data_IF_030577348183
#
_entry.id   IF_030577348183
#
_cell.length_a   1.000
_cell.length_b   1.000
_cell.length_c   1.000
_cell.angle_alpha   90.00
_cell.angle_beta   90.00
_cell.angle_gamma   90.00
#
_symmetry.space_group_name_H-M   'P 1'
#
loop_
_entity.id
_entity.type
_entity.pdbx_description
1 polymer ?
#
# COMPACT_ATOMS: atom_id res chain seq x y z
N UNK A 1 -11.74 -3.36 22.94
CA UNK A 1 -13.02 -2.50 22.24
C UNK A 1 -12.50 -0.61 22.39
N UNK A 2 -12.59 -0.30 23.83
CA UNK A 2 -12.59 1.31 24.34
C UNK A 2 -11.22 1.67 24.05
N UNK A 3 -9.98 1.25 23.71
CA UNK A 3 -8.89 1.67 23.17
C UNK A 3 -9.34 2.12 21.73
N UNK A 4 -9.30 1.38 21.06
CA UNK A 4 -10.08 1.34 19.61
C UNK A 4 -10.94 2.51 19.58
N UNK A 5 -12.16 2.61 20.25
CA UNK A 5 -13.15 3.41 19.78
C UNK A 5 -12.10 4.99 19.95
N UNK A 6 -11.39 5.20 21.40
CA UNK A 6 -10.42 6.17 21.79
C UNK A 6 -9.51 6.65 20.53
N UNK A 7 -8.65 5.50 19.68
CA UNK A 7 -7.95 5.95 18.40
C UNK A 7 -8.64 6.57 17.26
N UNK A 8 -9.85 5.94 17.38
CA UNK A 8 -10.86 6.39 16.13
C UNK A 8 -12.03 7.04 15.95
N UNK A 9 -12.81 7.51 16.98
CA UNK A 9 -13.67 9.00 17.71
C UNK A 9 -12.68 10.02 17.08
N UNK A 10 -11.89 10.41 17.37
CA UNK A 10 -10.92 11.94 16.42
C UNK A 10 -11.10 11.23 15.05
N UNK A 11 -10.98 10.70 14.19
CA UNK A 11 -11.68 10.36 13.09
C UNK A 11 -13.29 10.57 12.29
N UNK A 12 -13.98 10.64 13.77
CA UNK A 12 -15.30 10.48 12.78
C UNK A 12 -15.71 9.65 12.59
N UNK A 13 -15.19 7.88 13.63
CA UNK A 13 -15.63 6.70 13.54
C UNK A 13 -16.49 6.78 14.73
N UNK A 14 -18.08 6.70 14.19
CA UNK A 14 -18.89 5.93 15.29
C UNK A 14 -18.75 4.68 16.06
N UNK A 15 -18.73 4.78 17.12
CA UNK A 15 -19.07 2.89 18.16
C UNK A 15 -19.90 1.97 17.26
N UNK A 16 -20.96 2.41 17.05
CA UNK A 16 -21.59 1.63 15.76
C UNK A 16 -21.13 0.82 14.60
N UNK A 17 -20.27 1.56 14.19
CA UNK A 17 -19.52 2.23 12.75
C UNK A 17 -18.07 0.78 12.94
N UNK A 18 -17.76 1.41 13.96
CA UNK A 18 -16.81 -0.15 14.33
C UNK A 18 -16.46 -0.99 14.82
N UNK A 19 -17.83 -1.44 15.61
CA UNK A 19 -18.47 -2.51 16.42
C UNK A 19 -18.55 -3.56 14.83
N UNK A 20 -19.51 -3.19 13.80
CA UNK A 20 -19.75 -3.32 12.59
C UNK A 20 -18.28 -3.78 11.79
N UNK A 21 -17.50 -3.15 11.63
CA UNK A 21 -15.79 -3.55 11.29
C UNK A 21 -15.56 -4.47 11.63
N UNK A 22 -15.53 -4.06 13.21
CA UNK A 22 -14.84 -5.70 13.84
C UNK A 22 -15.27 -6.77 13.40
N UNK A 23 -17.19 -6.64 13.56
CA UNK A 23 -17.27 -7.99 13.27
C UNK A 23 -17.31 -8.67 11.71
N UNK A 24 -17.30 -7.31 10.65
CA UNK A 24 -16.54 -8.32 9.48
C UNK A 24 -15.33 -8.83 9.02
N UNK A 25 -14.70 -7.97 9.78
CA UNK A 25 -13.04 -8.17 9.99
C UNK A 25 -12.73 -9.87 10.89
N UNK A 26 -13.55 -10.13 11.88
CA UNK A 26 -13.74 -11.20 12.40
C UNK A 26 -14.40 -12.61 11.66
N UNK A 27 -15.54 -12.36 10.69
CA UNK A 27 -16.15 -12.96 9.70
C UNK A 27 -15.26 -13.59 8.84
N UNK A 28 -14.41 -12.45 8.06
CA UNK A 28 -13.97 -12.42 6.98
C UNK A 28 -12.15 -13.57 7.75
N UNK A 29 -12.04 -13.74 8.97
CA UNK A 29 -11.19 -14.52 9.30
C UNK A 29 -9.46 -13.66 9.61
N UNK A 30 -9.88 -12.01 9.17
CA UNK A 30 -8.54 -11.86 9.92
C UNK A 30 -8.10 -10.63 11.29
N UNK A 31 -9.38 -11.53 12.10
CA UNK A 31 -8.94 -11.05 13.38
C UNK A 31 -9.88 -11.84 14.16
N UNK A 32 -9.38 -12.50 15.69
CA UNK A 32 -10.05 -12.74 16.39
C UNK A 32 -9.80 -12.49 17.93
N UNK A 33 -10.82 -12.28 18.39
CA UNK A 33 -10.95 -11.84 20.11
C UNK A 33 -11.15 -13.04 21.22
N UNK A 34 -10.24 -12.44 22.43
CA UNK A 34 -9.87 -13.29 22.77
C UNK A 34 -10.97 -12.42 24.12
N UNK A 35 -11.45 -12.95 25.53
CA UNK A 35 -12.22 -12.56 26.36
C UNK A 35 -10.82 -13.04 27.92
N UNK A 36 -10.93 -11.81 28.15
CA UNK A 36 -9.62 -11.77 29.62
C UNK A 36 -10.53 -10.74 30.52
N UNK A 37 -11.01 -11.80 31.79
CA UNK A 37 -12.02 -11.27 32.65
C UNK A 37 -12.82 -10.07 32.28
N UNK A 38 -13.18 -8.89 32.30
CA UNK A 38 -13.93 -8.04 31.90
C UNK A 38 -13.51 -7.37 30.51
N UNK A 39 -11.97 -7.59 29.83
CA UNK A 39 -11.93 -6.94 28.87
C UNK A 39 -11.75 -7.75 27.70
N UNK A 40 -12.19 -7.54 26.48
CA UNK A 40 -11.88 -7.88 25.21
C UNK A 40 -10.69 -7.68 24.29
N UNK A 41 -9.44 -8.92 23.82
CA UNK A 41 -8.24 -8.80 23.44
C UNK A 41 -8.68 -9.24 22.18
N UNK A 42 -8.30 -8.34 20.99
CA UNK A 42 -8.76 -8.42 19.44
C UNK A 42 -7.25 -8.37 19.19
N UNK A 43 -7.28 -9.50 18.47
CA UNK A 43 -5.51 -9.88 17.60
C UNK A 43 -5.60 -10.55 16.53
N UNK A 44 -4.95 -10.15 15.43
CA UNK A 44 -5.05 -10.72 14.24
C UNK A 44 -4.78 -12.23 14.03
N UNK A 45 -5.63 -12.71 13.57
CA UNK A 45 -5.35 -14.63 12.79
C UNK A 45 -4.07 -14.40 12.34
N UNK A 46 -3.52 -16.20 11.71
CA UNK A 46 -2.53 -16.16 11.23
C UNK A 46 -2.78 -15.34 9.94
N UNK A 47 -3.93 -15.82 9.41
CA UNK A 47 -4.27 -15.58 8.18
C UNK A 47 -4.41 -13.66 7.79
N UNK A 48 -4.95 -12.77 8.86
CA UNK A 48 -4.41 -11.54 9.19
C UNK A 48 -2.94 -11.15 9.40
N UNK A 49 -2.30 -12.05 10.18
CA UNK A 49 -0.76 -11.69 9.66
C UNK A 49 -0.03 -12.15 8.86
N UNK A 50 -0.18 -12.78 8.07
CA UNK A 50 0.36 -12.88 6.70
C UNK A 50 -0.16 -11.84 5.69
N UNK A 51 -1.40 -11.38 5.77
CA UNK A 51 -1.73 -10.65 4.51
C UNK A 51 -0.76 -9.04 5.39
N UNK A 52 -1.10 -8.98 6.39
CA UNK A 52 -0.76 -7.36 6.86
C UNK A 52 1.23 -7.65 6.53
N UNK A 53 1.71 -8.23 6.92
CA UNK A 53 3.08 -9.16 6.50
C UNK A 53 3.32 -8.66 4.86
N UNK A 54 2.55 -9.34 4.01
CA UNK A 54 2.87 -9.11 2.65
C UNK A 54 2.78 -7.72 2.18
N UNK A 55 1.77 -6.74 2.66
CA UNK A 55 1.70 -5.18 2.07
C UNK A 55 2.85 -4.66 2.56
N UNK A 56 2.86 -5.20 4.62
CA UNK A 56 4.02 -4.23 5.19
C UNK A 56 5.15 -3.58 4.64
N UNK A 57 5.71 -4.28 3.65
CA UNK A 57 7.18 -3.63 2.39
C UNK A 57 6.68 -2.63 1.46
N UNK A 58 5.39 -3.13 1.23
CA UNK A 58 5.07 -1.58 0.43
C UNK A 58 4.87 -0.58 0.94
N UNK A 59 4.22 -0.01 1.76
CA UNK A 59 3.75 0.80 3.35
C UNK A 59 4.79 1.48 3.75
N UNK A 60 5.60 0.48 4.05
CA UNK A 60 7.11 1.18 5.19
C UNK A 60 8.33 1.05 4.86
N UNK A 61 8.42 0.73 3.18
CA UNK A 61 9.77 1.32 2.57
C UNK A 61 10.09 2.45 2.25
N UNK A 62 11.35 3.12 2.36
CA UNK A 62 11.70 3.88 2.28
C UNK A 62 11.87 4.77 0.78
N UNK A 63 12.28 3.59 -0.08
CA UNK A 63 12.78 3.59 -1.53
C UNK A 63 12.01 2.82 -2.06
N UNK A 64 11.48 3.17 -3.21
CA UNK A 64 11.18 2.12 -4.49
C UNK A 64 11.72 0.70 -4.61
N UNK A 65 11.43 -0.40 -5.39
CA UNK A 65 11.83 -1.18 -5.34
C UNK A 65 12.71 -1.13 -6.61
N UNK A 66 14.08 -2.38 -6.58
CA UNK A 66 15.13 -2.59 -7.54
C UNK A 66 14.30 -3.55 -8.39
N UNK A 67 14.04 -3.49 -9.02
CA UNK A 67 13.54 -4.80 -9.67
C UNK A 67 14.71 -5.19 -10.82
N UNK A 68 15.26 -3.64 -11.34
CA UNK A 68 16.55 -4.04 -12.07
C UNK A 68 16.28 -4.04 -13.63
N UNK A 69 15.74 -5.65 -14.00
CA UNK A 69 15.30 -5.74 -15.24
C UNK A 69 14.19 -5.92 -15.64
N UNK A 70 13.54 -5.45 -16.75
CA UNK A 70 12.61 -5.60 -17.44
C UNK A 70 11.91 -6.27 -18.90
N UNK A 71 11.01 -6.84 -18.73
CA UNK A 71 10.70 -7.32 -20.16
C UNK A 71 9.16 -7.06 -20.59
N UNK A 72 8.57 -6.86 -21.79
CA UNK A 72 7.25 -7.03 -22.31
C UNK A 72 7.56 -8.68 -22.70
N UNK A 73 6.31 -9.05 -22.43
CA UNK A 73 6.12 -10.36 -22.60
C UNK A 73 4.55 -10.16 -23.38
N UNK A 74 4.46 -11.09 -24.86
CA UNK A 74 3.50 -11.14 -25.58
C UNK A 74 2.84 -12.79 -25.53
N UNK A 75 1.69 -12.90 -25.51
CA UNK A 75 1.09 -13.63 -25.75
C UNK A 75 0.16 -14.23 -27.38
N UNK A 76 0.51 -15.54 -27.60
CA UNK A 76 0.34 -16.16 -28.97
C UNK A 76 -1.32 -15.56 -29.03
N UNK A 77 -1.90 -14.70 -29.87
CA UNK A 77 -3.73 -14.97 -29.75
C UNK A 77 -4.40 -16.26 -30.04
N UNK A 78 -4.00 -16.81 -30.86
CA UNK A 78 -4.21 -18.17 -31.03
C UNK A 78 -3.80 -19.23 -30.38
N UNK A 79 -3.36 -19.31 -28.75
CA UNK A 79 -2.89 -20.18 -28.00
C UNK A 79 -3.33 -19.75 -26.84
N UNK A 80 -4.24 -20.79 -25.97
CA UNK A 80 -4.79 -20.95 -24.84
C UNK A 80 -3.28 -21.10 -23.69
N UNK A 81 -2.37 -21.73 -23.82
CA UNK A 81 -1.50 -22.08 -22.93
C UNK A 81 -0.74 -20.73 -22.24
N UNK A 82 -0.43 -20.17 -24.10
CA UNK A 82 -0.14 -18.82 -24.08
C UNK A 82 -0.78 -17.02 -23.16
N UNK A 83 -1.98 -17.27 -23.24
CA UNK A 83 -2.50 -16.53 -22.32
C UNK A 83 -2.63 -16.96 -21.16
N UNK A 84 -3.16 -18.39 -21.07
CA UNK A 84 -3.20 -18.35 -19.14
C UNK A 84 -1.33 -17.97 -18.48
N UNK A 85 -0.64 -17.78 -19.29
CA UNK A 85 0.75 -17.77 -19.03
C UNK A 85 0.64 -16.66 -18.28
N UNK A 86 0.85 -15.56 -19.49
CA UNK A 86 0.27 -13.64 -19.30
C UNK A 86 -0.59 -13.67 -18.24
N UNK A 87 -1.63 -14.23 -18.14
CA UNK A 87 -2.01 -13.97 -17.20
C UNK A 87 -1.59 -14.48 -15.71
N UNK A 88 -1.15 -15.83 -15.57
CA UNK A 88 -0.08 -15.60 -14.24
C UNK A 88 0.50 -14.52 -13.96
N UNK A 89 1.14 -13.92 -15.41
CA UNK A 89 1.95 -12.81 -14.91
C UNK A 89 1.45 -11.23 -14.49
N UNK A 90 0.17 -11.07 -15.00
CA UNK A 90 -0.51 -9.96 -14.43
C UNK A 90 -1.08 -10.04 -12.73
N UNK A 91 -1.03 -11.34 -12.48
CA UNK A 91 -1.30 -11.62 -11.35
C UNK A 91 0.21 -10.46 -10.02
N UNK A 92 1.21 -10.93 -10.84
CA UNK A 92 2.15 -10.07 -10.34
C UNK A 92 1.85 -8.48 -9.91
N UNK A 93 2.03 -7.97 -8.63
CA UNK A 93 1.94 -6.61 -8.08
C UNK A 93 3.07 -5.20 -8.76
N UNK A 94 3.99 -6.09 -9.66
CA UNK A 94 5.00 -5.68 -10.13
C UNK A 94 4.75 -5.84 -12.20
N UNK A 95 3.87 -6.01 -12.53
CA UNK A 95 3.61 -6.44 -13.95
C UNK A 95 2.42 -5.01 -14.22
N UNK A 96 1.65 -4.51 -15.45
CA UNK A 96 1.44 -3.82 -15.65
C UNK A 96 0.54 -3.90 -17.81
N UNK A 97 -0.46 -3.85 -17.50
CA UNK A 97 -0.76 -3.87 -18.98
C UNK A 97 -0.53 -2.82 -19.87
N UNK A 98 -0.18 -3.23 -21.24
CA UNK A 98 0.07 -2.12 -22.14
C UNK A 98 -0.85 -2.51 -23.19
N UNK A 99 -1.60 -4.03 -23.65
CA UNK A 99 -2.60 -4.04 -24.11
C UNK A 99 -3.00 -5.42 -23.95
N UNK A 100 -4.26 -5.98 -24.42
CA UNK A 100 -4.49 -7.27 -24.29
C UNK A 100 -3.85 -8.42 -24.21
N UNK A 101 -3.02 -8.03 -25.05
CA UNK A 101 -2.10 -9.39 -25.20
C UNK A 101 -0.76 -9.66 -24.92
N UNK A 102 -0.24 -8.32 -24.10
CA UNK A 102 1.02 -7.69 -23.56
C UNK A 102 1.20 -7.23 -22.05
N UNK A 103 1.92 -7.47 -21.53
CA UNK A 103 2.11 -7.32 -20.38
C UNK A 103 4.02 -6.44 -20.22
N UNK A 104 4.13 -5.95 -19.68
CA UNK A 104 5.46 -4.94 -19.13
C UNK A 104 5.84 -5.65 -17.60
N UNK A 105 6.58 -6.65 -17.44
CA UNK A 105 6.84 -7.16 -15.95
C UNK A 105 8.19 -7.34 -15.59
N UNK A 106 8.82 -7.40 -14.43
CA UNK A 106 10.11 -8.10 -14.17
C UNK A 106 10.09 -9.20 -15.14
N UNK A 107 11.81 -9.22 -15.44
CA UNK A 107 12.28 -10.03 -16.81
C UNK A 107 12.52 -11.83 -16.32
N UNK A 108 13.06 -11.64 -14.65
CA UNK A 108 12.43 -12.72 -13.90
C UNK A 108 11.58 -13.91 -14.17
N UNK A 109 10.43 -13.64 -14.18
CA UNK A 109 8.86 -14.21 -14.00
C UNK A 109 8.96 -14.71 -15.89
N UNK A 110 9.68 -15.47 -16.28
CA UNK A 110 9.88 -16.09 -17.06
C UNK A 110 8.68 -16.98 -17.68
N UNK A 111 8.28 -17.13 -18.54
CA UNK A 111 6.98 -18.26 -19.45
C UNK A 111 8.04 -18.60 -20.56
N UNK A 112 7.71 -20.27 -20.99
CA UNK A 112 8.30 -20.91 -21.89
C UNK A 112 7.16 -20.79 -23.42
N UNK A 113 5.90 -20.23 -23.14
CA UNK A 113 4.56 -19.73 -23.95
C UNK A 113 4.99 -18.49 -24.46
N UNK A 114 5.63 -17.13 -23.73
CA UNK A 114 5.66 -15.97 -24.18
C UNK A 114 6.44 -15.85 -25.49
N UNK A 115 6.64 -14.90 -26.30
CA UNK A 115 7.62 -13.90 -26.75
C UNK A 115 8.35 -13.04 -25.27
N UNK A 116 9.36 -12.73 -25.77
CA UNK A 116 9.74 -11.86 -24.31
C UNK A 116 11.05 -11.24 -25.11
N UNK A 117 10.54 -9.71 -25.00
CA UNK A 117 11.71 -9.21 -25.11
C UNK A 117 12.14 -8.29 -23.89
N UNK A 118 13.64 -7.82 -24.42
CA UNK A 118 13.86 -6.89 -23.14
C UNK A 118 13.49 -5.44 -23.12
N UNK A 119 12.69 -5.04 -22.30
CA UNK A 119 12.49 -3.69 -22.02
C UNK A 119 13.08 -2.59 -21.22
N UNK A 120 13.48 -1.56 -22.00
CA UNK A 120 14.22 -0.36 -21.20
C UNK A 120 13.44 0.52 -20.52
N UNK A 121 12.92 0.30 -19.22
CA UNK A 121 12.23 1.99 -19.04
C UNK A 121 13.17 3.01 -18.67
N UNK A 122 13.95 3.29 -19.28
CA UNK A 122 14.44 4.88 -19.61
C UNK A 122 14.13 5.37 -20.79
N UNK A 123 13.64 4.51 -21.80
CA UNK A 123 13.30 5.05 -22.84
C UNK A 123 12.01 5.05 -23.22
N UNK A 124 11.29 4.38 -21.85
CA UNK A 124 9.58 4.00 -22.27
C UNK A 124 9.12 5.57 -22.34
N UNK A 125 8.25 5.29 -23.73
CA UNK A 125 7.10 6.27 -23.99
C UNK A 125 6.30 7.14 -22.70
N UNK A 126 6.02 8.54 -23.25
CA UNK A 126 5.01 9.24 -22.32
C UNK A 126 3.80 8.13 -21.75
N UNK A 127 3.09 7.65 -22.93
CA UNK A 127 2.11 6.91 -23.13
C UNK A 127 1.81 5.59 -21.86
N UNK A 128 3.50 5.03 -22.11
CA UNK A 128 3.93 3.69 -21.15
C UNK A 128 3.58 4.01 -19.84
N UNK A 129 4.18 5.03 -19.61
CA UNK A 129 4.82 5.30 -17.98
C UNK A 129 3.02 6.45 -17.47
N UNK A 130 2.38 6.83 -18.44
CA UNK A 130 0.73 7.12 -18.11
C UNK A 130 -0.33 6.28 -17.60
N UNK A 131 -0.13 4.56 -18.20
CA UNK A 131 -0.53 3.69 -17.84
C UNK A 131 -0.66 3.38 -16.44
N UNK A 132 1.24 3.58 -16.07
CA UNK A 132 1.13 2.74 -14.69
C UNK A 132 0.64 4.04 -13.76
N UNK A 133 0.86 5.36 -14.07
CA UNK A 133 0.57 7.12 -13.10
C UNK A 133 -0.04 7.55 -13.78
N UNK A 134 -1.20 7.24 -14.28
CA UNK A 134 -2.27 8.05 -15.54
C UNK A 134 -2.67 9.28 -14.09
N UNK A 135 -2.97 10.78 -14.98
CA UNK A 135 -3.01 11.73 -13.82
C UNK A 135 -4.10 12.28 -12.88
N UNK A 136 -4.84 11.53 -13.29
CA UNK A 136 -5.78 10.96 -11.68
C UNK A 136 -5.14 10.31 -10.44
N UNK A 137 -4.13 9.26 -10.60
CA UNK A 137 -3.51 8.62 -9.50
C UNK A 137 -2.50 10.18 -9.22
N UNK A 138 -1.36 10.69 -10.11
CA UNK A 138 -0.65 11.77 -9.62
C UNK A 138 -1.34 12.93 -8.92
N UNK A 139 -2.47 12.84 -9.16
CA UNK A 139 -3.17 14.19 -8.30
C UNK A 139 -3.53 13.94 -7.10
N UNK A 140 -3.79 12.43 -6.83
CA UNK A 140 -3.92 12.04 -5.75
C UNK A 140 -2.56 11.89 -4.59
N UNK A 141 -0.95 11.90 -5.56
CA UNK A 141 -0.13 12.05 -4.91
C UNK A 141 0.01 13.54 -4.42
N UNK A 142 -0.49 14.40 -5.65
CA UNK A 142 -0.11 15.95 -5.03
C UNK A 142 -0.96 16.44 -4.08
N UNK A 143 -2.44 16.29 -3.88
CA UNK A 143 -2.98 16.00 -2.95
C UNK A 143 -2.67 15.76 -1.30
N UNK A 144 -1.60 14.41 -1.66
CA UNK A 144 -1.64 13.84 -0.45
C UNK A 144 -0.33 14.86 -0.07
N UNK A 145 0.93 14.96 -1.08
CA UNK A 145 1.83 15.78 -0.79
C UNK A 145 1.59 17.19 -0.35
N UNK A 146 0.84 17.58 -0.35
CA UNK A 146 0.48 18.99 -0.01
C UNK A 146 0.00 18.93 1.70
N UNK A 147 -1.04 17.85 1.84
CA UNK A 147 -1.54 17.70 3.13
C UNK A 147 -0.13 17.26 4.40
N UNK A 148 0.43 16.31 3.89
CA UNK A 148 1.66 16.09 4.65
C UNK A 148 3.13 17.21 4.74
N UNK A 149 2.99 18.04 3.79
CA UNK A 149 3.62 19.06 3.98
C UNK A 149 2.96 20.71 4.93
N UNK A 150 2.04 20.86 5.22
CA UNK A 150 1.07 21.50 5.98
C UNK A 150 1.21 20.71 7.50
N UNK A 151 1.10 19.33 7.50
CA UNK A 151 0.97 18.60 8.63
C UNK A 151 2.48 18.77 9.86
N UNK A 152 3.65 18.62 8.17
CA UNK A 152 5.19 18.93 8.81
C UNK A 152 5.50 20.19 9.46
N UNK A 153 4.57 21.21 8.62
CA UNK A 153 4.86 22.50 9.08
C UNK A 153 4.46 22.84 10.24
N UNK A 154 3.84 22.70 10.88
CA UNK A 154 2.62 22.45 11.66
C UNK A 154 3.20 21.66 13.02
N UNK A 155 3.76 20.14 12.84
CA UNK A 155 4.32 19.30 13.72
C UNK A 155 4.40 19.35 14.90
N UNK A 156 3.01 19.10 15.40
CA UNK A 156 2.81 19.51 16.92
C UNK A 156 3.69 18.62 18.02
N UNK A 157 3.80 19.14 19.23
CA UNK A 157 4.39 18.41 20.29
C UNK A 157 3.04 17.22 20.52
N UNK A 158 3.52 16.06 20.45
CA UNK A 158 2.36 15.27 20.99
C UNK A 158 3.39 13.64 21.88
N UNK A 159 2.45 13.80 23.38
CA UNK A 159 3.19 12.76 23.74
C UNK A 159 1.74 12.02 24.54
N UNK A 160 0.95 12.25 24.30
CA UNK A 160 -0.16 11.30 24.19
C UNK A 160 -0.56 10.54 23.23
N UNK A 161 -0.11 9.02 24.10
CA UNK A 161 -0.34 7.83 22.88
C UNK A 161 -1.58 7.53 22.40
N UNK A 162 -2.70 7.96 22.32
CA UNK A 162 -3.95 7.74 21.85
C UNK A 162 -3.60 8.46 20.83
N UNK A 163 -3.05 9.87 20.69
CA UNK A 163 -3.19 11.00 19.46
C UNK A 163 -2.11 10.66 18.48
N UNK A 164 -1.13 9.90 18.76
CA UNK A 164 -0.05 9.67 17.98
C UNK A 164 -0.91 8.04 16.90
N UNK A 165 -1.46 7.85 18.42
CA UNK A 165 -1.69 6.28 17.44
C UNK A 165 -2.84 6.55 16.66
N UNK A 166 -3.45 7.63 16.93
CA UNK A 166 -4.87 8.41 15.73
C UNK A 166 -3.86 8.94 14.77
N UNK A 167 -2.70 9.40 14.91
CA UNK A 167 -2.08 10.57 13.68
C UNK A 167 -1.77 9.32 12.77
N UNK A 168 -1.01 8.42 13.26
CA UNK A 168 -0.29 7.22 12.63
C UNK A 168 -1.49 6.46 11.92
N UNK A 169 -2.45 6.41 12.11
CA UNK A 169 -4.09 5.54 11.47
C UNK A 169 -4.06 6.33 10.62
N UNK A 170 -4.33 7.53 10.53
CA UNK A 170 -4.68 8.59 9.69
C UNK A 170 -3.57 8.59 8.17
N UNK A 171 -2.26 8.57 8.76
CA UNK A 171 -1.35 8.59 7.78
C UNK A 171 -1.23 7.45 7.07
N UNK A 172 -1.21 6.23 7.70
CA UNK A 172 -0.67 5.42 7.24
C UNK A 172 -2.28 4.59 6.16
N UNK A 173 -3.34 5.14 6.55
CA UNK A 173 -4.51 4.71 6.31
C UNK A 173 -4.65 5.82 4.41
N UNK A 174 -4.27 7.02 4.58
CA UNK A 174 -4.12 7.92 3.34
C UNK A 174 -2.99 6.90 2.75
N UNK A 175 -2.54 6.90 2.99
CA UNK A 175 -0.82 6.24 2.17
C UNK A 175 -1.36 4.92 1.43
N UNK A 176 -1.48 4.11 2.50
CA UNK A 176 -1.77 2.92 1.47
C UNK A 176 -2.63 2.02 0.78
N UNK A 177 -3.97 3.48 0.98
CA UNK A 177 -4.95 3.79 -0.15
C UNK A 177 -4.37 3.98 -1.87
N UNK A 178 -3.16 4.86 -1.70
CA UNK A 178 -2.91 5.03 -2.75
C UNK A 178 -1.73 4.31 -3.09
N UNK A 179 -0.89 3.81 -2.50
CA UNK A 179 0.44 2.97 -2.59
C UNK A 179 0.41 1.73 -2.95
N UNK A 180 -1.09 1.30 -2.68
CA UNK A 180 -1.33 -0.36 -3.09
C UNK A 180 -2.24 -0.10 -4.04
N UNK A 181 -2.48 1.01 -4.85
CA UNK A 181 -3.53 1.52 -5.90
C UNK A 181 -3.19 1.07 -7.13
N UNK A 182 -1.46 0.94 -7.23
CA UNK A 182 -0.99 0.98 -8.60
C UNK A 182 0.11 -0.24 -8.80
N UNK A 183 0.71 -0.51 -9.85
CA UNK A 183 1.89 -1.66 -9.54
C UNK A 183 3.27 -1.15 -8.73
N UNK A 184 3.56 -2.18 -8.37
CA UNK A 184 4.56 -1.67 -7.62
C UNK A 184 6.40 -1.92 -8.75
N UNK A 185 6.34 -0.72 -9.14
CA UNK A 185 7.17 -0.51 -10.08
C UNK A 185 8.97 0.15 -9.45
N UNK A 186 9.76 -0.02 -10.30
CA UNK A 186 11.02 0.95 -10.15
C UNK A 186 10.68 2.45 -10.48
N UNK A 187 11.67 3.44 -9.46
CA UNK A 187 11.19 4.65 -9.80
C UNK A 187 11.72 5.55 -10.96
N UNK A 188 12.26 4.51 -11.81
CA UNK A 188 12.72 5.33 -13.26
C UNK A 188 11.16 5.36 -14.41
N UNK A 189 10.21 4.27 -13.61
CA UNK A 189 8.60 4.32 -14.51
C UNK A 189 7.84 6.05 -13.87
N UNK A 190 8.50 6.45 -12.59
CA UNK A 190 7.67 7.62 -11.92
C UNK A 190 8.05 9.06 -12.80
N UNK A 191 6.85 9.24 -13.70
CA UNK A 191 6.69 11.12 -13.76
C UNK A 191 7.52 11.68 -12.94
N UNK A 192 7.69 12.28 -13.68
CA UNK A 192 8.71 13.88 -12.78
C UNK A 192 8.45 14.57 -12.12
N UNK A 193 6.58 15.16 -12.46
CA UNK A 193 5.52 15.63 -12.13
C UNK A 193 5.26 14.67 -10.83
N UNK A 194 5.23 13.17 -10.59
CA UNK A 194 4.36 12.55 -9.83
C UNK A 194 4.95 12.90 -8.38
N UNK A 195 4.66 13.28 -7.33
CA UNK A 195 4.99 13.42 -5.66
C UNK A 195 4.71 12.06 -5.39
N UNK A 196 4.93 10.72 -5.86
CA UNK A 196 5.03 9.72 -4.88
C UNK A 196 6.30 9.78 -4.21
N UNK A 197 7.48 10.39 -4.35
CA UNK A 197 8.94 9.97 -3.48
C UNK A 197 8.77 10.62 -2.57
N UNK A 198 8.28 12.11 -2.79
CA UNK A 198 7.70 12.89 -1.54
C UNK A 198 7.55 12.37 -0.53
N UNK A 199 5.79 11.66 -1.10
CA UNK A 199 5.17 11.39 -0.17
C UNK A 199 5.59 10.32 0.34
N UNK A 200 6.11 9.51 -0.02
CA UNK A 200 7.06 8.44 0.42
C UNK A 200 8.28 9.01 2.01
N UNK A 201 8.75 9.96 1.73
CA UNK A 201 10.19 10.32 2.43
C UNK A 201 9.08 10.85 3.79
N UNK A 202 8.07 11.63 2.96
CA UNK A 202 7.69 12.64 4.38
C UNK A 202 6.49 11.81 4.91
N UNK A 203 6.68 10.64 4.70
CA UNK A 203 5.31 9.59 5.61
C UNK A 203 6.72 8.95 6.24
N UNK A 204 7.83 8.19 5.98
CA UNK A 204 8.88 7.79 6.77
C UNK A 204 9.02 8.76 7.97
N UNK A 205 9.39 10.09 7.20
CA UNK A 205 9.88 10.97 8.59
C UNK A 205 8.86 11.59 9.67
N UNK A 206 7.74 11.99 9.12
CA UNK A 206 6.41 11.65 10.32
C UNK A 206 6.20 10.26 11.09
N UNK A 207 6.30 9.05 10.60
CA UNK A 207 6.49 8.00 10.94
C UNK A 207 7.58 7.61 11.94
N UNK A 208 8.43 8.21 11.78
CA UNK A 208 10.21 8.21 12.98
C UNK A 208 9.59 9.67 13.83
N UNK A 209 8.91 10.52 13.51
CA UNK A 209 9.26 11.76 14.79
C UNK A 209 7.87 10.87 16.09
N UNK A 210 7.21 10.27 15.19
CA UNK A 210 5.93 9.88 16.05
C UNK A 210 5.71 8.32 16.39
N UNK A 211 6.40 7.65 16.88
CA UNK A 211 6.71 6.30 16.65
C UNK A 211 5.00 5.43 17.27
N UNK A 212 5.54 4.29 17.27
CA UNK A 212 4.13 3.53 17.67
C UNK A 212 4.29 3.03 19.16
N UNK A 213 2.87 4.26 19.74
CA UNK A 213 3.09 4.13 20.88
C UNK A 213 3.08 2.23 21.71
N UNK A 214 4.10 1.79 22.48
CA UNK A 214 3.57 0.33 23.08
C UNK A 214 2.35 0.26 23.53
N UNK A 215 1.88 -1.38 23.51
CA UNK A 215 0.51 -1.44 24.19
C UNK A 215 0.14 -1.44 25.87
N UNK A 216 1.24 -1.04 26.30
CA UNK A 216 1.08 -0.78 27.67
C UNK A 216 0.98 0.78 28.15
N UNK A 217 1.10 1.35 27.17
CA UNK A 217 0.50 2.77 27.45
C UNK A 217 -0.60 2.62 26.98
N UNK A 218 -1.77 1.92 26.62
CA UNK A 218 -2.64 2.36 26.65
C UNK A 218 -4.02 1.28 27.71
N UNK A 219 -3.03 0.76 28.62
CA UNK A 219 -3.30 -0.06 29.76
C UNK A 219 -3.31 1.06 31.03
N UNK A 220 -2.73 1.78 31.01
CA UNK A 220 -2.30 2.73 32.37
C UNK A 220 -3.59 3.68 32.32
N UNK A 221 -4.43 3.80 31.55
CA UNK A 221 -5.70 5.00 32.06
C UNK A 221 -6.78 4.43 31.70
#
# INVERSE_FOLDING_TARGET
MQTLARITEPLGVKPEALRVALHRLKKDGWIVSQRQGRNSLIGLTDFGRTQSTEAAPLIYRRTGPNIGQWAIFIASPNSQPSRDELERIRESRSSFNVSPNEVIAPAFLAGDELLRAPFDPTTAPEWVLQSVFPKALQQKYAHLNQRLADLSTAMPEMSDPFKIATLRTLLVHNWRRIVLSHPDVDDVFIPGECRLRECRSQIDQLLTVYPCPSLDLFESN
#
